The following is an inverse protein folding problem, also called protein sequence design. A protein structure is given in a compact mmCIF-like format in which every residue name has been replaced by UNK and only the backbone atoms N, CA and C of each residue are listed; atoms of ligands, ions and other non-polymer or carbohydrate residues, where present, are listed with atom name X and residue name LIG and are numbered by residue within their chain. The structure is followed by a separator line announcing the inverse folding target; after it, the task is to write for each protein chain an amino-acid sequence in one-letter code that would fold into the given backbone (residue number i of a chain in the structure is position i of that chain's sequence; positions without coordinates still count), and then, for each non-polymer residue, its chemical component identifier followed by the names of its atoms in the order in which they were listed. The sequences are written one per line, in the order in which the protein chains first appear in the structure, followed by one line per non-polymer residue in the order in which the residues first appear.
data_IF_514905159035
#
_entry.id   IF_514905159035
#
_cell.length_a   1.000
_cell.length_b   1.000
_cell.length_c   1.000
_cell.angle_alpha   90.00
_cell.angle_beta   90.00
_cell.angle_gamma   90.00
#
_symmetry.space_group_name_H-M   'P 1'
#
loop_
_entity.id
_entity.type
_entity.pdbx_description
1 polymer ?
#
# COMPACT_ATOMS: atom_id res chain seq x y z
N UNK A 1 -28.35 24.09 7.95
CA UNK A 1 -27.75 22.36 8.44
C UNK A 1 -27.10 21.89 6.51
N UNK A 2 -25.82 21.97 6.87
CA UNK A 2 -25.01 21.22 5.78
C UNK A 2 -24.76 19.95 6.06
N UNK A 3 -25.76 19.41 5.01
CA UNK A 3 -24.66 18.09 4.98
C UNK A 3 -23.60 17.52 4.38
N UNK A 4 -22.90 17.53 5.11
CA UNK A 4 -21.35 16.42 4.65
C UNK A 4 -22.01 15.42 4.10
N UNK A 5 -21.30 15.40 2.90
CA UNK A 5 -21.74 13.79 1.66
C UNK A 5 -20.84 12.44 2.86
N UNK A 6 -21.53 11.61 3.57
CA UNK A 6 -21.23 10.50 3.44
C UNK A 6 -19.73 10.32 3.05
N UNK A 7 -18.37 10.55 3.60
CA UNK A 7 -17.25 10.40 3.20
C UNK A 7 -16.78 9.04 2.93
N UNK A 8 -16.61 8.99 2.00
CA UNK A 8 -15.67 7.41 1.59
C UNK A 8 -15.69 6.76 3.01
N UNK A 9 -16.39 5.38 3.14
CA UNK A 9 -15.83 4.56 4.53
C UNK A 9 -14.43 4.18 4.98
N UNK A 10 -13.86 5.85 5.49
CA UNK A 10 -12.72 5.52 5.61
C UNK A 10 -12.57 4.11 6.72
N UNK A 11 -11.42 3.23 6.41
CA UNK A 11 -11.49 1.73 7.02
C UNK A 11 -11.07 2.04 8.37
N UNK A 12 -10.30 3.07 8.88
CA UNK A 12 -10.70 4.11 9.96
C UNK A 12 -10.50 5.63 10.17
N UNK A 13 -11.90 5.47 10.82
CA UNK A 13 -12.49 6.65 10.88
C UNK A 13 -11.59 7.97 11.20
N UNK A 14 -11.29 9.10 10.31
CA UNK A 14 -10.43 10.30 10.41
C UNK A 14 -9.08 9.91 10.23
N UNK A 15 -8.45 9.14 9.12
CA UNK A 15 -7.49 8.64 8.55
C UNK A 15 -6.92 8.79 6.84
N UNK A 16 -6.93 10.39 6.65
CA UNK A 16 -6.41 10.74 5.61
C UNK A 16 -5.12 9.89 4.77
N UNK A 17 -4.23 9.55 6.11
CA UNK A 17 -3.32 8.75 5.71
C UNK A 17 -3.65 7.46 5.21
N UNK A 18 -5.12 6.80 5.21
CA UNK A 18 -5.16 5.18 5.16
C UNK A 18 -5.35 5.22 3.28
N UNK A 19 -6.64 6.12 3.10
CA UNK A 19 -6.90 5.99 1.59
C UNK A 19 -5.26 7.05 0.89
N UNK A 20 -4.63 8.12 0.93
CA UNK A 20 -3.26 8.17 0.19
C UNK A 20 -2.25 7.14 0.42
N UNK A 21 -2.35 5.98 1.46
CA UNK A 21 -1.76 5.07 1.39
C UNK A 21 -2.34 3.81 0.06
N UNK A 22 -3.48 3.44 0.11
CA UNK A 22 -4.21 2.78 -0.76
C UNK A 22 -4.16 3.32 -1.70
N UNK A 23 -4.05 4.25 -2.07
CA UNK A 23 -3.95 4.89 -3.49
C UNK A 23 -2.31 4.60 -3.80
N UNK A 24 -1.23 5.27 -2.84
CA UNK A 24 -0.10 4.58 -3.32
C UNK A 24 -0.13 2.95 -3.96
N UNK A 25 0.04 2.22 -3.23
CA UNK A 25 -0.33 0.76 -3.30
C UNK A 25 -1.00 0.46 -4.77
N UNK A 26 -2.22 1.04 -4.82
CA UNK A 26 -2.49 1.00 -5.86
C UNK A 26 -2.22 1.56 -7.42
N UNK A 27 -1.04 2.33 -6.97
CA UNK A 27 -0.78 3.00 -7.77
C UNK A 27 1.13 1.84 -8.33
N UNK A 28 1.63 1.25 -7.20
CA UNK A 28 2.25 0.19 -7.94
C UNK A 28 1.69 -1.31 -8.51
N UNK A 29 0.57 -1.41 -7.95
CA UNK A 29 0.18 -2.63 -8.66
C UNK A 29 -0.38 -2.28 -10.64
N UNK A 30 -0.53 -1.19 -10.49
CA UNK A 30 -0.72 -0.73 -11.59
C UNK A 30 0.35 -0.66 -12.34
N UNK A 31 2.12 -0.46 -11.91
CA UNK A 31 3.20 -0.24 -12.45
C UNK A 31 3.68 -1.81 -12.68
N UNK A 32 3.41 -2.60 -11.89
CA UNK A 32 3.42 -3.98 -11.97
C UNK A 32 2.94 -4.59 -13.22
N UNK A 33 1.46 -4.71 -13.33
CA UNK A 33 1.17 -4.65 -14.31
C UNK A 33 1.21 -4.02 -15.73
N UNK A 34 1.55 -3.15 -15.98
CA UNK A 34 1.69 -2.43 -17.08
C UNK A 34 3.47 -2.62 -17.50
N UNK A 35 3.73 -3.72 -16.99
CA UNK A 35 5.58 -3.87 -16.54
C UNK A 35 6.46 -2.97 -16.57
N UNK A 36 5.93 -1.85 -15.75
CA UNK A 36 6.90 -0.81 -15.42
C UNK A 36 7.63 -1.10 -13.77
N UNK A 37 8.46 -2.36 -14.21
CA UNK A 37 8.78 -3.49 -12.75
C UNK A 37 10.16 -2.67 -11.62
N UNK A 38 10.81 -1.47 -12.74
CA UNK A 38 11.86 -1.07 -12.19
C UNK A 38 11.07 0.44 -11.40
N UNK A 39 10.26 1.12 -11.90
CA UNK A 39 9.18 2.29 -11.52
C UNK A 39 8.76 2.01 -10.10
N UNK A 40 8.10 0.41 -9.89
CA UNK A 40 7.66 -0.26 -8.90
C UNK A 40 8.77 -0.50 -7.57
N UNK A 41 9.82 -0.90 -8.45
CA UNK A 41 10.64 -1.27 -7.16
C UNK A 41 11.51 0.13 -6.75
N UNK A 42 11.63 0.60 -7.70
CA UNK A 42 12.51 2.10 -6.94
C UNK A 42 11.71 2.92 -6.04
N UNK A 43 10.39 3.09 -6.03
CA UNK A 43 9.25 3.58 -5.10
C UNK A 43 9.82 2.86 -3.71
N UNK A 44 9.38 1.11 -4.10
CA UNK A 44 9.17 0.56 -2.76
C UNK A 44 10.91 0.61 -2.04
N UNK A 45 12.06 0.61 -2.86
CA UNK A 45 13.08 0.75 -2.22
C UNK A 45 13.54 2.26 -1.59
N UNK A 46 12.58 3.20 -2.46
CA UNK A 46 12.70 4.82 -1.73
C UNK A 46 11.87 4.93 -0.52
N UNK A 47 11.54 3.47 -0.28
CA UNK A 47 9.74 3.77 0.97
C UNK A 47 9.47 5.06 0.91
N UNK A 48 9.03 5.52 -0.13
CA UNK A 48 8.28 6.48 -0.20
C UNK A 48 7.11 7.03 0.81
N UNK A 49 6.17 5.89 0.98
CA UNK A 49 5.25 5.47 1.57
C UNK A 49 5.17 5.95 3.23
N UNK A 50 6.60 6.00 3.55
CA UNK A 50 6.94 6.77 5.17
C UNK A 50 6.76 8.39 5.16
N UNK A 51 6.75 8.81 3.69
CA UNK A 51 6.63 10.49 3.61
C UNK A 51 4.77 10.74 3.90
N UNK A 52 4.39 9.43 3.47
CA UNK A 52 2.99 9.27 4.14
C UNK A 52 2.54 9.89 5.22
N UNK A 53 1.59 10.65 5.91
CA UNK A 53 1.08 10.91 7.35
C UNK A 53 -0.08 9.92 7.31
N UNK A 54 0.29 8.82 8.33
CA UNK A 54 0.21 7.53 8.89
C UNK A 54 -0.95 7.48 9.93
N UNK A 55 -0.92 9.13 10.22
CA UNK A 55 -1.96 9.45 11.77
C UNK A 55 -3.35 8.35 11.74
N UNK A 56 -4.03 8.29 12.49
CA UNK A 56 -4.99 7.16 13.05
C UNK A 56 -4.86 5.86 12.24
N UNK A 57 -3.93 5.47 11.76
CA UNK A 57 -3.64 3.99 12.08
C UNK A 57 -2.48 3.23 12.91
N UNK A 58 -3.22 2.00 13.11
CA UNK A 58 -3.07 1.52 14.32
C UNK A 58 -1.75 0.63 14.05
N UNK A 59 -0.48 1.15 15.41
CA UNK A 59 0.79 0.43 14.93
C UNK A 59 1.31 -0.94 14.45
N UNK A 60 0.26 -2.01 14.88
CA UNK A 60 0.34 -3.24 14.26
C UNK A 60 -0.21 -3.57 13.12
N UNK A 61 -0.94 -2.68 12.76
CA UNK A 61 -1.19 -2.46 11.09
C UNK A 61 0.25 -1.81 10.47
N UNK A 62 0.60 -1.03 10.57
CA UNK A 62 1.83 -0.05 10.31
C UNK A 62 2.85 -0.81 10.14
N UNK A 63 3.14 -2.09 11.05
CA UNK A 63 3.97 -2.78 11.40
C UNK A 63 4.32 -4.21 9.79
N UNK A 64 2.60 -4.19 10.00
CA UNK A 64 2.50 -5.75 9.13
C UNK A 64 2.18 -4.97 7.77
N UNK A 65 2.06 -3.64 7.59
CA UNK A 65 1.81 -2.98 6.08
C UNK A 65 3.50 -3.21 5.66
N UNK A 66 4.90 -2.45 6.28
CA UNK A 66 5.63 -3.09 5.98
C UNK A 66 6.60 -4.23 5.68
N UNK A 67 6.13 -5.11 6.47
CA UNK A 67 6.40 -6.50 6.14
C UNK A 67 6.14 -6.72 5.18
N UNK A 68 5.45 -6.19 4.25
CA UNK A 68 4.38 -6.80 3.03
C UNK A 68 4.84 -6.03 1.73
N UNK A 69 5.57 -4.71 2.25
CA UNK A 69 5.77 -3.97 1.49
C UNK A 69 7.81 -4.47 1.25
N UNK A 70 8.54 -4.33 2.30
CA UNK A 70 9.93 -5.24 2.34
C UNK A 70 9.73 -6.26 1.31
N UNK A 71 8.51 -7.60 2.02
CA UNK A 71 8.75 -8.26 1.20
C UNK A 71 8.17 -8.22 -0.63
N UNK A 72 7.49 -7.14 -1.53
CA UNK A 72 7.71 -7.10 -2.34
C UNK A 72 8.99 -6.07 -2.93
N UNK A 73 9.53 -5.52 -1.96
CA UNK A 73 10.98 -5.04 -2.67
C UNK A 73 12.06 -6.27 -2.84
N UNK A 74 11.81 -7.26 -1.86
CA UNK A 74 12.78 -8.25 -2.13
C UNK A 74 12.46 -8.85 -2.85
N UNK A 75 11.00 -9.33 -3.35
CA UNK A 75 10.57 -10.35 -4.35
C UNK A 75 10.95 -9.51 -6.08
N UNK A 76 11.20 -7.68 -5.98
CA UNK A 76 11.60 -7.35 -7.41
C UNK A 76 13.00 -7.19 -7.60
N UNK A 77 14.10 -7.14 -6.04
CA UNK A 77 15.40 -7.42 -6.20
C UNK A 77 16.15 -8.35 -6.58
N UNK A 78 15.64 -9.73 -6.04
CA UNK A 78 16.18 -10.67 -5.67
C UNK A 78 15.64 -11.55 -7.31
N UNK A 79 17.24 -11.80 -7.87
CA UNK A 79 16.84 -13.19 -9.15
C UNK A 79 15.97 -14.13 -9.37
N UNK A 80 15.59 -15.03 -8.16
CA UNK A 80 14.44 -15.88 -8.02
C UNK A 80 13.38 -15.23 -7.79
N UNK A 81 13.29 -13.89 -7.20
CA UNK A 81 11.73 -13.22 -6.86
C UNK A 81 10.84 -13.21 -8.24
N UNK A 82 9.96 -13.11 -8.02
CA UNK A 82 8.80 -12.94 -9.19
C UNK A 82 7.85 -11.65 -9.39
N UNK A 83 7.97 -10.85 -10.03
CA UNK A 83 6.71 -9.99 -10.36
C UNK A 83 5.32 -10.52 -9.43
N UNK A 84 4.95 -11.73 -9.71
CA UNK A 84 3.30 -11.97 -8.87
C UNK A 84 3.76 -12.38 -7.31
N UNK A 85 4.66 -12.53 -7.35
CA UNK A 85 5.02 -12.24 -5.52
C UNK A 85 5.21 -11.09 -5.12
N UNK A 86 5.45 -9.91 -5.62
CA UNK A 86 5.23 -8.99 -5.28
C UNK A 86 4.14 -8.05 -5.51
N UNK A 87 2.84 -8.35 -6.41
CA UNK A 87 1.82 -8.06 -6.18
C UNK A 87 1.00 -8.23 -5.31
N UNK A 88 1.06 -10.01 -5.04
CA UNK A 88 0.67 -10.46 -3.97
C UNK A 88 0.88 -9.74 -2.75
N UNK A 89 2.16 -9.89 -2.32
CA UNK A 89 2.65 -8.60 -1.12
C UNK A 89 2.01 -7.29 -1.13
N UNK A 90 1.63 -6.77 -2.55
CA UNK A 90 1.25 -5.11 -2.36
C UNK A 90 -0.13 -5.33 -2.08
N UNK A 91 -0.90 -6.66 -2.69
CA UNK A 91 -2.78 -7.25 -2.01
C UNK A 91 -3.06 -7.39 -0.92
N UNK A 92 -1.89 -7.95 0.01
CA UNK A 92 -1.64 -8.25 1.31
C UNK A 92 -1.70 -6.75 2.23
N UNK A 93 -0.81 -6.21 1.65
CA UNK A 93 -0.82 -4.77 2.40
C UNK A 93 -2.00 -4.13 2.06
N UNK A 94 -2.62 -3.77 0.68
CA UNK A 94 -4.12 -3.25 0.77
C UNK A 94 -4.72 -3.80 1.36
N UNK A 95 -5.23 -5.22 1.45
CA UNK A 95 -6.57 -5.91 1.84
C UNK A 95 -6.50 -5.11 3.21
N UNK A 96 -5.07 -4.45 3.94
CA UNK A 96 -5.25 -4.30 6.30
C UNK A 96 -6.36 -2.92 6.11
N UNK A 97 -6.71 -2.51 5.08
CA UNK A 97 -7.39 -1.07 4.54
C UNK A 97 -8.66 -1.36 4.14
N UNK A 98 -9.28 -2.69 4.22
CA UNK A 98 -10.46 -2.89 3.55
C UNK A 98 -11.18 -3.36 4.06
N UNK A 99 -12.62 -3.21 4.64
CA UNK A 99 -12.99 -4.08 5.68
C UNK A 99 -13.90 -4.95 5.22
N UNK A 100 -13.53 -6.16 5.23
CA UNK A 100 -14.35 -7.73 4.76
C UNK A 100 -14.45 -8.03 3.38
N UNK A 101 -13.83 -8.99 2.32
CA UNK A 101 -14.44 -9.50 1.35
C UNK A 101 -15.05 -10.50 2.17
#
# INVERSE_FOLDING_TARGET
MNGVPPDDEDVFPGSRGSAHLVEWIDQQLVDLRDGRVNDARAALEAEEWRALNLSGIPQPIVNQLRESLDHAAEALGNPAGSVAEAEAALLMARSRFMPGA
#
